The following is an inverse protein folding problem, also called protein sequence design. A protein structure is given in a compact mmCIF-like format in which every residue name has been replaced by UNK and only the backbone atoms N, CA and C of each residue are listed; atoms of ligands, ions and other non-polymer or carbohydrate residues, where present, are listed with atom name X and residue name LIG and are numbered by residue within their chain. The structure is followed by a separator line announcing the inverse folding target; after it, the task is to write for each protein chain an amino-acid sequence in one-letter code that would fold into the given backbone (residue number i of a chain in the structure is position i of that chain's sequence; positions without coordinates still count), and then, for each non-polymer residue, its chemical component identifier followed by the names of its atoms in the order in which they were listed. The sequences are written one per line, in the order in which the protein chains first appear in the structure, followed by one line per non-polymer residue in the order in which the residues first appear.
data_IF_243359198373
#
_entry.id   IF_243359198373
#
_cell.length_a   1.000
_cell.length_b   1.000
_cell.length_c   1.000
_cell.angle_alpha   90.00
_cell.angle_beta   90.00
_cell.angle_gamma   90.00
#
_symmetry.space_group_name_H-M   'P 1'
#
loop_
_entity.id
_entity.type
_entity.pdbx_description
1 polymer ?
#
# COMPACT_ATOMS: atom_id res chain seq x y z
N UNK A 1 14.31 -11.20 -3.87
CA UNK A 1 14.67 -13.02 -4.02
C UNK A 1 14.62 -13.35 -3.41
N UNK A 2 14.01 -15.04 -2.60
CA UNK A 2 13.94 -15.56 -2.24
C UNK A 2 12.57 -15.85 -1.77
N UNK A 3 11.84 -17.16 -1.42
CA UNK A 3 10.98 -17.71 -0.71
C UNK A 3 11.21 -19.06 -0.51
N UNK A 4 10.80 -19.80 0.74
CA UNK A 4 11.38 -20.88 1.25
C UNK A 4 9.72 -22.03 1.08
N UNK A 5 10.43 -23.15 0.49
CA UNK A 5 9.44 -24.15 0.89
C UNK A 5 9.57 -25.71 1.48
N UNK A 6 8.32 -25.87 2.35
CA UNK A 6 8.98 -26.42 3.48
C UNK A 6 8.02 -27.47 3.31
N UNK A 7 8.21 -28.83 3.89
CA UNK A 7 7.09 -30.37 3.66
C UNK A 7 8.21 -31.23 3.67
N UNK A 8 7.42 -32.75 3.52
CA UNK A 8 8.08 -34.03 3.19
C UNK A 8 9.52 -33.95 2.81
N UNK A 9 10.50 -34.57 3.20
CA UNK A 9 10.98 -35.01 2.71
C UNK A 9 11.14 -35.66 1.03
N UNK A 10 10.15 -36.12 1.02
CA UNK A 10 9.66 -37.10 -0.46
C UNK A 10 9.65 -35.24 -1.45
N UNK A 11 8.64 -34.52 -0.91
CA UNK A 11 8.10 -33.48 -1.42
C UNK A 11 9.19 -32.47 -2.13
N UNK A 12 10.18 -32.16 -0.83
CA UNK A 12 11.30 -31.67 -0.72
C UNK A 12 12.12 -31.95 -1.86
N UNK A 13 12.31 -32.81 -2.27
CA UNK A 13 12.99 -33.77 -3.63
C UNK A 13 12.57 -33.82 -4.54
N UNK A 14 11.18 -33.83 -4.47
CA UNK A 14 10.56 -33.86 -6.28
C UNK A 14 10.69 -31.96 -6.41
N UNK A 15 10.25 -31.45 -5.37
CA UNK A 15 10.49 -29.60 -5.71
C UNK A 15 11.69 -29.61 -6.35
N UNK A 16 12.72 -29.82 -5.66
CA UNK A 16 14.20 -29.48 -5.65
C UNK A 16 14.66 -30.00 -7.46
N UNK A 17 13.77 -31.16 -8.09
CA UNK A 17 14.33 -31.64 -8.88
C UNK A 17 13.65 -30.25 -10.19
N UNK A 18 12.76 -29.90 -9.98
CA UNK A 18 11.76 -29.00 -10.94
C UNK A 18 12.61 -28.16 -10.52
N UNK A 19 12.84 -27.67 -9.32
CA UNK A 19 13.83 -25.96 -9.55
C UNK A 19 14.75 -26.02 -10.15
N UNK A 20 15.12 -27.45 -10.52
CA UNK A 20 16.45 -27.50 -10.94
C UNK A 20 16.34 -27.22 -12.57
N UNK A 21 15.04 -27.87 -12.88
CA UNK A 21 14.77 -28.26 -14.55
C UNK A 21 14.54 -26.24 -14.79
N UNK A 22 13.41 -25.91 -13.97
CA UNK A 22 13.06 -24.66 -14.47
C UNK A 22 14.19 -23.23 -13.86
N UNK A 23 15.55 -23.82 -13.98
CA UNK A 23 16.95 -23.11 -14.03
C UNK A 23 17.04 -22.33 -12.83
N UNK A 24 16.98 -22.71 -11.48
CA UNK A 24 16.44 -21.41 -10.05
C UNK A 24 17.77 -22.57 -9.20
N UNK A 25 18.43 -23.00 -9.96
CA UNK A 25 19.46 -23.76 -9.43
C UNK A 25 20.81 -23.20 -8.95
N UNK A 26 20.65 -22.31 -8.16
CA UNK A 26 21.79 -21.05 -8.10
C UNK A 26 22.86 -21.29 -7.46
N UNK A 27 24.34 -20.91 -7.87
CA UNK A 27 25.13 -21.34 -6.80
C UNK A 27 25.57 -19.87 -6.22
N UNK A 28 26.26 -20.68 -5.09
CA UNK A 28 26.97 -19.62 -4.09
C UNK A 28 25.86 -18.72 -3.34
N UNK A 29 24.55 -19.32 -3.18
CA UNK A 29 23.39 -18.78 -2.21
C UNK A 29 23.56 -18.44 -1.22
N UNK A 30 24.49 -18.77 -0.39
CA UNK A 30 24.71 -18.73 1.06
C UNK A 30 24.75 -17.26 1.49
N UNK A 31 24.89 -16.49 0.22
CA UNK A 31 24.99 -14.80 0.79
C UNK A 31 23.36 -14.38 1.01
N UNK A 32 22.66 -15.09 0.72
CA UNK A 32 21.16 -14.79 0.10
C UNK A 32 20.75 -15.58 1.34
N UNK A 33 20.74 -16.55 1.34
CA UNK A 33 20.25 -17.37 2.75
C UNK A 33 20.58 -16.64 4.24
N UNK A 34 21.96 -16.29 4.38
CA UNK A 34 22.17 -15.78 5.30
C UNK A 34 21.29 -13.92 5.43
N UNK A 35 20.93 -13.31 4.79
CA UNK A 35 19.65 -12.31 4.54
C UNK A 35 18.94 -13.15 5.23
N UNK A 36 17.61 -14.30 4.36
CA UNK A 36 17.21 -14.54 4.49
C UNK A 36 16.71 -15.63 6.41
N UNK A 37 17.95 -15.86 6.96
CA UNK A 37 18.08 -15.98 8.46
C UNK A 37 17.75 -14.98 9.12
N UNK A 38 18.51 -13.79 8.89
CA UNK A 38 18.24 -12.34 9.86
C UNK A 38 16.85 -12.36 9.72
N UNK A 39 16.35 -12.29 8.39
CA UNK A 39 14.80 -12.21 7.86
C UNK A 39 13.89 -12.86 8.54
N UNK A 40 13.99 -13.75 9.18
CA UNK A 40 13.38 -15.00 9.94
C UNK A 40 13.99 -14.98 11.66
N UNK A 41 15.22 -14.41 12.08
CA UNK A 41 15.30 -14.66 13.61
C UNK A 41 14.98 -12.73 13.74
N UNK A 42 15.04 -11.92 13.20
CA UNK A 42 14.48 -10.32 13.84
C UNK A 42 13.93 -9.64 13.12
N UNK A 43 13.18 -10.27 12.18
CA UNK A 43 12.13 -9.23 11.15
C UNK A 43 10.97 -9.63 11.64
N UNK A 44 10.34 -10.88 11.79
CA UNK A 44 9.01 -11.36 12.66
C UNK A 44 8.28 -10.34 13.57
N UNK A 45 8.51 -9.89 14.52
CA UNK A 45 7.99 -9.09 15.44
C UNK A 45 8.00 -7.68 15.14
N UNK A 46 8.61 -7.21 13.93
CA UNK A 46 8.69 -5.81 13.08
C UNK A 46 7.34 -5.53 12.58
N UNK A 47 6.61 -7.14 12.17
CA UNK A 47 5.37 -6.92 11.04
C UNK A 47 4.28 -5.86 11.96
N UNK A 48 4.47 -6.42 12.79
CA UNK A 48 2.96 -5.57 13.99
C UNK A 48 3.70 -3.88 13.78
N UNK A 49 4.74 -3.31 13.32
CA UNK A 49 4.92 -2.02 12.72
C UNK A 49 4.42 -1.30 11.88
N UNK A 50 4.44 -2.32 11.07
CA UNK A 50 3.78 -2.06 9.41
C UNK A 50 2.29 -2.09 9.48
N UNK A 51 2.16 -3.28 10.24
CA UNK A 51 0.35 -2.91 10.67
C UNK A 51 -0.34 -1.99 11.41
N UNK A 52 0.44 -1.81 12.35
CA UNK A 52 0.35 -0.37 13.02
C UNK A 52 -0.26 0.66 11.87
N UNK A 53 1.37 1.02 11.12
CA UNK A 53 0.91 2.12 10.06
C UNK A 53 0.13 1.94 9.22
N UNK A 54 -0.25 0.66 8.77
CA UNK A 54 -1.43 0.71 7.61
C UNK A 54 -2.86 0.96 8.08
N UNK A 55 -2.69 0.41 9.96
CA UNK A 55 -3.86 1.07 10.56
C UNK A 55 -4.19 2.75 10.62
N UNK A 56 -3.26 3.56 11.10
CA UNK A 56 -2.82 4.79 11.32
C UNK A 56 -3.09 5.24 10.00
N UNK A 57 -3.35 5.13 9.07
CA UNK A 57 -3.17 5.56 7.66
C UNK A 57 -4.80 5.42 7.41
N UNK A 58 -5.24 4.14 7.66
CA UNK A 58 -6.62 3.84 7.46
C UNK A 58 -7.83 4.90 8.28
N UNK A 59 -7.19 4.86 9.77
CA UNK A 59 -7.91 5.39 10.64
C UNK A 59 -7.90 7.31 10.09
N UNK A 60 -6.70 7.70 9.51
CA UNK A 60 -6.54 8.78 9.16
C UNK A 60 -7.40 9.08 8.08
N UNK A 61 -7.99 8.28 7.29
CA UNK A 61 -8.70 8.56 6.03
C UNK A 61 -10.33 8.16 6.79
N UNK A 62 -10.48 7.39 7.63
CA UNK A 62 -12.35 7.26 7.96
C UNK A 62 -12.38 8.19 8.79
N UNK A 63 -11.54 9.01 9.54
CA UNK A 63 -11.81 10.00 10.37
C UNK A 63 -11.62 11.55 9.47
N UNK A 64 -11.76 11.50 8.31
CA UNK A 64 -12.58 12.25 7.27
C UNK A 64 -13.63 12.14 7.26
N UNK A 65 -14.51 11.00 7.02
CA UNK A 65 -15.79 10.60 6.89
C UNK A 65 -16.27 11.66 5.44
N UNK A 66 -15.41 11.29 4.34
CA UNK A 66 -15.59 10.98 3.33
C UNK A 66 -16.47 10.33 2.65
N UNK A 67 -17.48 10.90 2.10
CA UNK A 67 -18.28 10.15 1.42
C UNK A 67 -17.86 9.33 -0.25
N UNK A 68 -16.82 9.59 -0.60
CA UNK A 68 -15.95 9.76 -1.72
C UNK A 68 -15.11 8.35 -2.00
N UNK A 69 -14.33 8.76 -0.80
CA UNK A 69 -13.23 7.89 -0.47
C UNK A 69 -13.22 7.41 0.58
N UNK A 70 -13.12 6.16 0.96
CA UNK A 70 -13.40 5.06 2.42
C UNK A 70 -12.53 4.08 2.59
N UNK A 71 -12.68 3.87 3.91
CA UNK A 71 -11.95 2.56 4.25
C UNK A 71 -12.69 1.73 5.09
N UNK A 72 -12.77 0.40 4.81
CA UNK A 72 -13.33 -0.57 6.26
C UNK A 72 -12.02 -0.73 7.08
N UNK A 73 -12.18 -0.17 8.49
CA UNK A 73 -11.06 -0.21 9.49
C UNK A 73 -11.12 -1.70 10.52
N UNK A 74 -12.86 -2.60 9.93
CA UNK A 74 -12.48 -4.24 10.09
C UNK A 74 -11.16 -4.81 9.57
N UNK A 75 -11.49 -4.32 8.23
CA UNK A 75 -10.80 -4.97 7.49
C UNK A 75 -8.93 -4.89 7.13
N UNK A 76 -8.85 -3.81 7.85
CA UNK A 76 -6.91 -4.03 7.73
C UNK A 76 -6.58 -4.41 9.06
N UNK A 77 -6.11 -5.57 9.04
CA UNK A 77 -5.46 -6.93 10.13
C UNK A 77 -4.32 -6.70 10.09
N UNK A 78 -3.68 -6.31 8.69
CA UNK A 78 -2.31 -6.75 8.47
C UNK A 78 -1.41 -5.46 8.13
N UNK A 79 -0.36 -5.60 6.55
CA UNK A 79 0.29 -4.28 6.31
C UNK A 79 -0.68 -3.49 5.26
N UNK A 80 -1.61 -4.05 4.96
CA UNK A 80 -2.48 -3.68 3.80
C UNK A 80 -3.68 -2.84 3.94
N UNK A 81 -4.29 -1.72 3.67
CA UNK A 81 -5.47 -1.14 3.95
C UNK A 81 -6.06 -0.73 2.21
N UNK A 82 -6.74 -1.34 2.25
CA UNK A 82 -7.93 -1.44 0.77
C UNK A 82 -8.70 0.09 1.32
N UNK A 83 -8.50 1.16 -0.06
CA UNK A 83 -9.56 2.24 0.12
C UNK A 83 -10.22 2.51 -1.20
N UNK A 84 -11.18 2.33 -0.69
CA UNK A 84 -12.50 2.13 -1.90
C UNK A 84 -12.93 3.72 -2.22
N UNK A 85 -13.54 3.76 -3.39
CA UNK A 85 -13.77 5.16 -4.45
C UNK A 85 -15.20 5.01 -5.21
N UNK A 86 -16.21 5.80 -4.97
CA UNK A 86 -17.08 6.35 -6.02
C UNK A 86 -16.57 6.44 -7.32
N UNK A 87 -16.33 5.66 -7.95
CA UNK A 87 -15.85 5.22 -9.47
C UNK A 87 -17.03 6.47 -10.17
N UNK A 88 -17.75 7.31 -9.95
CA UNK A 88 -18.36 7.98 -10.66
C UNK A 88 -18.30 9.24 -10.16
N UNK A 89 -17.40 9.90 -9.07
CA UNK A 89 -16.95 11.03 -8.94
C UNK A 89 -15.53 10.89 -9.15
N UNK A 90 -14.58 9.92 -8.86
CA UNK A 90 -13.41 9.59 -8.78
C UNK A 90 -12.28 8.67 -9.01
N UNK A 91 -11.95 8.46 -9.86
CA UNK A 91 -11.16 6.56 -10.12
C UNK A 91 -10.39 6.59 -9.21
N UNK A 92 -10.05 5.27 -8.44
CA UNK A 92 -8.70 4.90 -7.84
C UNK A 92 -7.21 6.08 -8.42
N UNK A 93 -7.30 5.37 -9.85
CA UNK A 93 -6.45 5.93 -10.86
C UNK A 93 -5.72 7.06 -10.52
N UNK A 94 -7.20 8.47 -10.79
CA UNK A 94 -6.99 9.49 -10.81
C UNK A 94 -6.25 9.81 -9.24
N UNK A 95 -7.02 9.41 -8.79
CA UNK A 95 -6.54 9.83 -6.72
C UNK A 95 -4.62 9.64 -6.39
N UNK A 96 -4.78 8.00 -6.95
CA UNK A 96 -3.29 7.59 -6.94
C UNK A 96 -2.31 8.76 -7.85
N UNK A 97 -2.60 8.88 -8.95
CA UNK A 97 -1.85 9.99 -9.87
C UNK A 97 -1.67 11.23 -9.20
N UNK A 98 -2.96 11.97 -8.34
CA UNK A 98 -2.83 12.97 -7.56
C UNK A 98 -1.74 13.09 -6.08
N UNK A 99 -1.52 11.74 -5.33
CA UNK A 99 -0.52 11.49 -4.10
C UNK A 99 0.43 11.35 -4.87
N UNK A 100 0.87 10.65 -5.91
CA UNK A 100 1.76 10.50 -6.88
C UNK A 100 2.86 12.03 -6.90
N UNK A 101 2.11 13.39 -7.52
CA UNK A 101 2.45 14.51 -8.22
C UNK A 101 3.04 15.38 -6.22
N UNK A 102 3.54 16.04 -6.78
CA UNK A 102 4.16 17.43 -5.92
C UNK A 102 4.14 18.47 -6.07
N UNK A 103 2.91 19.60 -6.18
CA UNK A 103 3.08 20.59 -6.46
C UNK A 103 4.21 21.82 -5.21
N UNK A 104 4.73 22.90 -5.70
CA UNK A 104 5.01 24.02 -4.94
C UNK A 104 4.57 24.42 -3.59
N UNK A 105 2.98 24.65 -3.83
CA UNK A 105 1.61 24.80 -2.97
C UNK A 105 1.49 23.79 -2.23
N UNK A 106 1.84 22.49 -2.16
CA UNK A 106 1.49 21.51 -1.67
C UNK A 106 2.11 21.49 0.16
N UNK A 107 1.14 21.81 0.94
CA UNK A 107 1.47 21.40 2.26
C UNK A 107 3.05 20.11 3.10
N UNK A 108 2.62 19.22 2.37
CA UNK A 108 3.60 18.46 2.83
C UNK A 108 4.39 18.00 1.15
N UNK A 109 6.15 17.87 0.97
CA UNK A 109 6.14 17.41 0.17
C UNK A 109 6.61 16.35 -0.20
N UNK A 110 6.34 15.30 -0.48
CA UNK A 110 6.04 14.05 -0.47
C UNK A 110 5.10 13.27 -1.34
N UNK A 111 5.74 12.47 -2.26
CA UNK A 111 4.87 11.65 -3.13
C UNK A 111 4.50 10.14 -1.94
N UNK A 112 3.46 10.00 -2.48
CA UNK A 112 2.57 8.46 -2.14
C UNK A 112 2.21 7.60 -3.08
N UNK A 113 2.55 6.42 -2.86
CA UNK A 113 2.21 5.59 -3.95
C UNK A 113 1.31 4.56 -3.61
N UNK A 114 0.69 4.42 -3.81
CA UNK A 114 -0.10 2.97 -3.71
C UNK A 114 -0.65 2.24 -5.26
N UNK A 115 -1.29 0.88 -5.00
CA UNK A 115 -1.41 -0.38 -5.95
C UNK A 115 -2.94 0.01 -6.35
N UNK A 116 -2.67 0.20 -7.79
CA UNK A 116 -4.31 0.71 -8.62
C UNK A 116 -4.44 -1.10 -8.30
N UNK A 117 -5.55 -1.49 -8.30
CA UNK A 117 -6.18 -2.80 -8.21
C UNK A 117 -7.93 -2.25 -9.44
N UNK A 118 -8.50 -1.97 -9.35
CA UNK A 118 -9.69 -0.47 -10.32
C UNK A 118 -10.12 0.24 -9.97
N UNK A 119 -10.70 0.84 -10.85
CA UNK A 119 -11.25 2.04 -10.39
C UNK A 119 -12.09 2.35 -9.24
N UNK A 120 -12.70 1.31 -8.60
CA UNK A 120 -13.15 1.74 -7.24
C UNK A 120 -12.33 1.48 -6.45
N UNK A 121 -11.10 0.90 -6.46
CA UNK A 121 -10.12 -0.03 -5.20
C UNK A 121 -8.90 0.25 -5.28
N UNK A 122 -7.49 1.26 -4.45
CA UNK A 122 -6.37 1.19 -4.55
C UNK A 122 -6.16 0.45 -3.10
N UNK A 123 -4.97 -0.07 -2.99
CA UNK A 123 -4.17 -0.70 -2.05
C UNK A 123 -3.05 -0.05 -1.44
N UNK A 124 -3.03 0.05 -0.43
CA UNK A 124 -1.52 1.02 0.33
C UNK A 124 -1.45 -0.88 0.90
N UNK A 125 0.32 -0.83 1.04
CA UNK A 125 0.86 -1.64 1.35
C UNK A 125 1.91 -0.77 1.89
N UNK A 126 2.24 -1.05 3.36
CA UNK A 126 3.16 -0.74 3.92
C UNK A 126 4.52 -1.80 4.67
N UNK A 127 5.46 -1.19 5.18
CA UNK A 127 6.79 -2.03 4.52
C UNK A 127 7.86 -1.68 5.48
N UNK A 128 9.20 -2.13 5.81
CA UNK A 128 10.04 -1.59 6.57
C UNK A 128 10.53 -0.70 6.54
N UNK A 129 11.02 -0.48 5.37
CA UNK A 129 11.62 1.39 4.98
C UNK A 129 10.60 2.32 5.37
N UNK A 130 9.05 2.40 5.67
CA UNK A 130 8.20 3.17 5.93
C UNK A 130 8.33 3.53 6.75
N UNK A 131 9.00 5.06 7.83
CA UNK A 131 9.35 5.14 9.43
C UNK A 131 7.98 6.06 9.60
N UNK A 132 8.02 6.47 10.78
CA UNK A 132 6.47 7.17 10.99
C UNK A 132 6.51 8.50 10.80
N UNK A 133 7.61 9.26 10.28
CA UNK A 133 7.70 10.51 9.95
C UNK A 133 7.34 10.27 8.64
N UNK A 134 7.20 9.43 7.42
CA UNK A 134 7.25 8.94 6.19
C UNK A 134 5.33 8.52 6.01
N UNK A 135 4.91 7.70 7.17
CA UNK A 135 3.43 7.43 7.92
C UNK A 135 2.76 8.79 7.82
N UNK A 136 3.60 9.52 8.83
CA UNK A 136 2.86 11.30 9.15
C UNK A 136 3.07 12.20 7.95
N UNK A 137 3.73 12.22 7.54
CA UNK A 137 3.66 12.74 5.89
C UNK A 137 2.60 12.03 4.92
N UNK A 138 2.76 10.85 4.97
CA UNK A 138 1.79 10.35 4.02
C UNK A 138 0.38 10.20 4.25
N UNK A 139 0.08 10.83 6.02
CA UNK A 139 -0.99 10.94 5.73
C UNK A 139 -1.68 12.60 5.59
N UNK A 140 -1.06 13.41 5.91
CA UNK A 140 -1.11 14.77 5.68
C UNK A 140 -1.19 14.90 3.91
N UNK A 141 -0.57 14.48 3.33
CA UNK A 141 -0.43 14.37 1.92
C UNK A 141 -2.13 13.62 1.61
N UNK A 142 -2.63 12.38 1.50
CA UNK A 142 -3.78 11.77 1.71
C UNK A 142 -5.09 12.68 2.39
N UNK A 143 -4.95 13.08 3.15
CA UNK A 143 -5.50 14.27 3.49
C UNK A 143 -5.91 15.66 2.84
N UNK A 144 -5.10 16.02 2.23
CA UNK A 144 -4.39 17.24 1.35
C UNK A 144 -5.21 16.80 -0.06
N UNK A 145 -5.05 15.72 -0.63
CA UNK A 145 -5.78 15.27 -1.37
C UNK A 145 -6.91 15.03 -1.57
N UNK A 146 -7.51 14.29 -0.66
CA UNK A 146 -8.77 13.91 -0.45
C UNK A 146 -10.07 15.70 0.01
N UNK A 147 -9.04 16.35 0.44
CA UNK A 147 -9.63 17.95 0.34
C UNK A 147 -9.65 18.54 -0.84
N UNK A 148 -8.78 18.32 -1.69
CA UNK A 148 -8.92 18.72 -3.00
C UNK A 148 -9.68 18.24 -3.38
N UNK A 149 -10.18 16.95 -4.07
CA UNK A 149 -11.18 16.37 -4.51
C UNK A 149 -12.07 16.92 -4.17
N UNK A 150 -12.63 17.37 -2.80
CA UNK A 150 -13.84 17.47 -2.51
C UNK A 150 -14.26 18.85 -3.03
N UNK A 151 -13.06 19.78 -3.30
CA UNK A 151 -12.95 21.27 -3.28
C UNK A 151 -13.24 21.01 -4.99
N UNK A 152 -12.90 20.60 -5.77
CA UNK A 152 -13.19 20.29 -7.24
C UNK A 152 -14.37 19.85 -7.68
N UNK A 153 -14.89 18.72 -7.18
CA UNK A 153 -16.22 18.12 -7.39
C UNK A 153 -17.31 19.18 -6.63
N UNK A 154 -17.19 20.39 -5.60
CA UNK A 154 -17.82 21.45 -5.60
C UNK A 154 -18.49 22.37 -6.23
N UNK A 155 -16.69 22.37 -6.81
CA UNK A 155 -16.34 23.59 -8.24
C UNK A 155 -17.48 22.94 -9.54
N UNK A 156 -17.16 21.73 -9.25
CA UNK A 156 -18.04 21.44 -11.04
C UNK A 156 -19.36 21.35 -10.67
N UNK A 157 -20.09 20.99 -9.32
CA UNK A 157 -21.26 20.90 -9.34
C UNK A 157 -21.76 22.27 -8.91
N UNK A 158 -21.14 23.28 -8.97
CA UNK A 158 -21.28 24.86 -9.10
C UNK A 158 -21.31 25.35 -10.59
N UNK A 159 -21.10 24.29 -11.59
CA UNK A 159 -21.19 25.02 -13.22
C UNK A 159 -21.99 24.39 -13.96
N UNK A 160 -23.61 23.46 -12.88
CA UNK A 160 -24.38 22.98 -13.77
C UNK A 160 -25.46 24.36 -13.80
N UNK A 161 -26.01 24.97 -15.40
CA UNK A 161 -26.93 25.72 -15.62
C UNK A 161 -28.64 25.18 -15.15
N UNK A 162 -28.95 26.10 -14.39
CA UNK A 162 -30.38 25.62 -14.38
C UNK A 162 -30.71 25.93 -16.20
N UNK A 163 -31.55 24.87 -16.54
CA UNK A 163 -31.97 24.34 -17.48
C UNK A 163 -33.16 23.53 -17.77
#
# INVERSE_FOLDING_TARGET
MGSVLCGTASFVNEARRLRKMLGGGVRQVGIIAAACLLALDEMIDRLQIDHDHALQIAKAIDDMQSDIVRVDLSSVQTNMALITFDSKLVTAKEFLEKLAHVSPTDSVQVCVKGGFINDEEARFVLQWEVTDEDVSCAIEKVKMVIGQIHQDLKRRGKKRPLS
#
